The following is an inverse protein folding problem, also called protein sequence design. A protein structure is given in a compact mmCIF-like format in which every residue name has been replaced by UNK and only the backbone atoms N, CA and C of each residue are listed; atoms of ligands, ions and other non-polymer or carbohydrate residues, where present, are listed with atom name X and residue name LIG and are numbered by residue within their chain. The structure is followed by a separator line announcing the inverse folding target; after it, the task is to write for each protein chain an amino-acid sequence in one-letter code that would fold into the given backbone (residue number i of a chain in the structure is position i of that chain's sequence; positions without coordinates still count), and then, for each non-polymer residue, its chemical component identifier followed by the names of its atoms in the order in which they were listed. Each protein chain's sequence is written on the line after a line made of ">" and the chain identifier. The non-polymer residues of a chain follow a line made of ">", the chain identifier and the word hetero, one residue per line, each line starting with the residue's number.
data_IF_345394836987
#
_entry.id   IF_345394836987
#
_cell.length_a   1.000
_cell.length_b   1.000
_cell.length_c   1.000
_cell.angle_alpha   90.00
_cell.angle_beta   90.00
_cell.angle_gamma   90.00
#
_symmetry.space_group_name_H-M   'P 1'
#
loop_
_entity.id
_entity.type
_entity.pdbx_description
1 polymer ?
#
# COMPACT_ATOMS: atom_id res chain seq x y z
N UNK A 1 -32.95 9.44 11.39
CA UNK A 1 -32.07 10.45 10.27
C UNK A 1 -32.47 11.66 9.90
N UNK A 2 -31.10 12.49 9.91
CA UNK A 2 -29.55 12.16 10.04
C UNK A 2 -28.77 13.10 10.84
N UNK A 3 -28.16 12.60 11.84
CA UNK A 3 -26.79 13.41 12.41
C UNK A 3 -26.10 13.06 11.09
N UNK A 4 -25.91 14.04 10.35
CA UNK A 4 -24.64 14.42 9.16
C UNK A 4 -23.78 14.38 10.17
N UNK A 5 -23.12 13.63 11.04
CA UNK A 5 -21.64 13.82 11.19
C UNK A 5 -20.54 14.35 10.17
N UNK A 6 -20.23 15.24 10.14
CA UNK A 6 -19.42 15.91 9.70
C UNK A 6 -18.05 14.94 10.42
N UNK A 7 -17.67 13.97 9.30
CA UNK A 7 -16.94 12.75 9.40
C UNK A 7 -15.58 13.87 9.31
N UNK A 8 -14.93 14.11 10.42
CA UNK A 8 -13.89 15.09 10.38
C UNK A 8 -12.95 13.70 9.92
N UNK A 9 -12.06 14.28 9.25
CA UNK A 9 -10.95 13.60 7.70
C UNK A 9 -10.09 13.03 8.82
N UNK A 10 -10.11 12.45 9.04
CA UNK A 10 -9.63 11.28 10.18
C UNK A 10 -8.32 10.51 8.97
N UNK A 11 -7.28 10.93 9.01
CA UNK A 11 -6.35 10.98 8.19
C UNK A 11 -5.37 9.65 8.90
N UNK A 12 -5.79 8.04 8.85
CA UNK A 12 -5.20 7.43 9.43
C UNK A 12 -3.72 7.12 8.93
N UNK A 13 -2.77 7.20 9.46
CA UNK A 13 -1.48 7.00 9.12
C UNK A 13 -1.33 5.37 9.21
N UNK A 14 -0.84 4.56 8.11
CA UNK A 14 -0.22 3.22 7.99
C UNK A 14 1.08 3.41 7.83
N UNK A 15 2.05 2.95 8.53
CA UNK A 15 3.15 2.12 8.38
C UNK A 15 3.10 0.96 8.09
N UNK A 16 3.63 0.58 6.84
CA UNK A 16 3.76 -0.52 5.62
C UNK A 16 5.66 -0.59 6.15
N UNK A 17 5.59 -1.71 6.79
CA UNK A 17 7.23 -2.58 6.72
C UNK A 17 7.44 -3.58 5.76
N UNK A 18 8.47 -3.18 4.74
CA UNK A 18 8.39 -4.66 3.89
C UNK A 18 9.88 -4.48 3.60
N UNK A 19 10.51 -5.44 2.69
CA UNK A 19 11.67 -5.99 2.35
C UNK A 19 12.31 -6.09 0.77
N UNK A 20 12.67 -4.81 0.19
CA UNK A 20 12.92 -4.43 -0.70
C UNK A 20 14.31 -4.91 -1.22
N UNK A 21 14.39 -5.76 -1.90
CA UNK A 21 16.10 -6.53 -2.72
C UNK A 21 16.75 -6.82 -1.33
N UNK A 22 16.42 -7.47 0.17
CA UNK A 22 16.56 -7.72 1.37
C UNK A 22 16.82 -6.67 2.24
N UNK A 23 16.66 -5.27 1.61
CA UNK A 23 16.93 -3.62 2.43
C UNK A 23 15.42 -3.81 3.61
N UNK A 24 15.49 -3.71 4.75
CA UNK A 24 14.18 -3.17 5.27
C UNK A 24 13.63 -1.84 5.30
N UNK A 25 12.65 -2.10 4.32
CA UNK A 25 12.04 -0.03 4.21
C UNK A 25 10.84 -0.22 4.94
N UNK A 26 10.63 1.00 5.16
CA UNK A 26 9.24 1.19 5.97
C UNK A 26 8.90 2.52 5.40
N UNK A 27 7.46 2.26 4.98
CA UNK A 27 6.64 3.43 3.59
C UNK A 27 5.37 4.23 4.61
N UNK A 28 5.44 5.53 4.40
CA UNK A 28 4.47 5.89 5.53
C UNK A 28 3.51 6.08 4.29
N UNK A 29 1.88 5.86 4.87
CA UNK A 29 1.05 6.13 4.14
C UNK A 29 -0.21 6.38 4.74
N UNK A 30 -0.57 7.86 4.00
CA UNK A 30 -1.93 8.30 4.81
C UNK A 30 -3.36 8.18 4.23
N UNK A 31 -4.42 7.45 4.53
CA UNK A 31 -5.24 7.32 3.83
C UNK A 31 -6.38 8.04 4.93
N UNK A 32 -7.74 8.07 4.31
CA UNK A 32 -8.81 8.92 5.06
C UNK A 32 -10.01 7.01 5.17
N UNK A 33 -9.16 5.95 4.70
CA UNK A 33 -9.71 4.72 4.96
C UNK A 33 -9.37 3.76 6.23
N UNK A 34 -10.19 3.52 6.77
CA UNK A 34 -9.80 3.08 8.44
C UNK A 34 -9.42 1.67 8.41
N UNK A 35 -9.46 1.08 7.24
CA UNK A 35 -8.83 0.02 6.90
C UNK A 35 -8.17 0.17 5.52
N UNK A 36 -6.94 -0.70 5.79
CA UNK A 36 -5.75 -1.01 4.46
C UNK A 36 -5.59 -2.31 4.31
N UNK A 37 -5.78 -2.53 3.71
CA UNK A 37 -5.50 -4.72 3.18
C UNK A 37 -4.14 -4.73 3.05
N UNK A 38 -3.54 -5.78 3.05
CA UNK A 38 -2.30 -6.23 2.44
C UNK A 38 -1.93 -5.66 1.04
N UNK A 39 -3.21 -6.25 0.50
CA UNK A 39 -2.79 -6.05 -1.07
C UNK A 39 -2.98 -4.66 -2.00
N UNK A 40 -3.62 -3.64 -1.21
CA UNK A 40 -3.61 -2.40 -1.19
C UNK A 40 -2.10 -1.66 -0.85
N UNK A 41 -2.00 -2.26 -0.02
CA UNK A 41 -0.46 -1.38 0.76
C UNK A 41 0.65 -2.10 -0.08
N UNK A 42 0.39 -3.70 -0.67
CA UNK A 42 1.26 -4.04 -1.55
C UNK A 42 1.44 -3.44 -3.12
N UNK A 43 0.44 -2.61 -3.50
CA UNK A 43 -0.39 -1.89 -4.98
C UNK A 43 0.85 -0.85 -4.54
N UNK A 44 -0.06 -0.07 -3.86
CA UNK A 44 0.93 1.52 -3.34
C UNK A 44 2.22 1.52 -3.66
N UNK A 45 3.23 0.66 -2.79
CA UNK A 45 4.24 -0.06 -2.61
C UNK A 45 4.92 -0.33 -4.13
N UNK A 46 4.19 -1.19 -4.74
CA UNK A 46 4.62 -1.39 -6.10
C UNK A 46 4.52 0.09 -7.49
N UNK A 47 3.34 0.88 -7.09
CA UNK A 47 3.46 2.20 -7.85
C UNK A 47 4.38 3.15 -7.40
N UNK A 48 4.42 3.10 -6.27
CA UNK A 48 5.87 4.31 -5.52
C UNK A 48 7.30 3.81 -6.36
N UNK A 49 7.57 2.42 -6.44
CA UNK A 49 8.94 2.09 -7.19
C UNK A 49 8.83 1.79 -8.54
N UNK A 50 7.74 1.09 -9.00
CA UNK A 50 7.58 1.35 -10.58
C UNK A 50 6.93 2.60 -11.30
N UNK A 51 6.16 3.39 -10.75
CA UNK A 51 6.01 4.31 -11.28
C UNK A 51 6.61 5.77 -11.22
N UNK A 52 8.00 5.55 -9.96
CA UNK A 52 9.03 6.08 -10.57
C UNK A 52 10.22 5.55 -11.40
N UNK A 53 10.19 4.38 -11.84
CA UNK A 53 10.47 3.98 -13.17
C UNK A 53 9.76 4.29 -14.04
N UNK A 54 10.56 5.13 -14.73
CA UNK A 54 9.58 5.93 -16.20
C UNK A 54 9.93 5.07 -17.31
N UNK A 55 9.98 3.76 -17.26
CA UNK A 55 10.39 2.78 -18.28
C UNK A 55 8.87 2.04 -18.79
N UNK A 56 7.82 2.37 -18.72
CA UNK A 56 6.35 1.64 -19.55
C UNK A 56 6.29 0.40 -19.54
N UNK A 57 6.58 -0.12 -18.18
CA UNK A 57 5.85 -1.67 -17.32
C UNK A 57 4.74 -1.66 -16.97
N UNK A 58 3.68 -2.15 -17.42
CA UNK A 58 2.81 -2.80 -16.93
C UNK A 58 2.02 -2.57 -15.59
N UNK A 59 1.81 -1.10 -15.36
CA UNK A 59 1.19 -1.54 -13.82
C UNK A 59 0.19 -2.67 -13.55
N UNK A 60 0.54 -3.98 -12.37
CA UNK A 60 -0.97 -4.50 -12.06
C UNK A 60 -2.07 -3.55 -11.88
N UNK A 61 -3.26 -3.73 -12.30
CA UNK A 61 -4.36 -3.04 -12.78
C UNK A 61 -4.88 -3.72 -10.96
N UNK A 62 -5.92 -1.91 -10.42
CA UNK A 62 -6.71 -2.45 -9.33
C UNK A 62 -7.88 -3.90 -9.73
N UNK A 63 -7.92 -4.67 -10.34
CA UNK A 63 -8.77 -5.84 -10.37
C UNK A 63 -7.71 -6.94 -10.69
N UNK A 64 -6.05 -6.36 -10.32
CA UNK A 64 -5.55 -8.17 -10.18
C UNK A 64 -5.77 -8.63 -8.44
N UNK A 65 -5.94 -9.92 -8.25
CA UNK A 65 -6.11 -11.17 -7.52
C UNK A 65 -5.11 -10.13 -5.81
N UNK A 66 -5.31 -10.47 -4.93
CA UNK A 66 -4.52 -10.17 -4.05
C UNK A 66 -3.12 -11.17 -4.09
N UNK A 67 -3.19 -12.18 -4.87
CA UNK A 67 -2.15 -13.18 -4.98
C UNK A 67 -1.04 -12.67 -5.84
N UNK A 68 -1.77 -12.16 -6.94
CA UNK A 68 -0.65 -11.51 -7.86
C UNK A 68 -0.27 -10.02 -7.85
N UNK A 69 -0.75 -9.41 -6.95
CA UNK A 69 -0.36 -8.36 -6.37
C UNK A 69 0.95 -8.72 -5.59
N UNK A 70 0.75 -9.29 -4.74
CA UNK A 70 1.56 -10.07 -3.73
C UNK A 70 3.20 -11.13 -4.69
N UNK A 71 2.86 -11.60 -5.61
CA UNK A 71 3.87 -12.09 -7.19
C UNK A 71 4.32 -11.01 -6.99
N UNK A 72 3.84 -9.78 -8.21
CA UNK A 72 4.25 -9.03 -8.63
C UNK A 72 5.47 -8.47 -7.72
N UNK A 73 5.25 -8.14 -6.52
CA UNK A 73 6.17 -7.21 -5.09
C UNK A 73 7.35 -8.04 -4.82
N UNK A 74 6.59 -9.62 -4.83
CA UNK A 74 8.05 -10.30 -4.78
C UNK A 74 8.83 -10.30 -5.77
N UNK A 75 8.68 -10.34 -6.96
CA UNK A 75 9.48 -10.15 -8.81
C UNK A 75 10.09 -8.86 -8.42
N UNK A 76 9.97 -7.82 -7.84
CA UNK A 76 10.15 -6.59 -8.14
C UNK A 76 11.91 -6.23 -6.63
N UNK A 77 11.10 -7.21 -6.04
CA UNK A 77 12.19 -7.42 -5.12
C UNK A 77 11.50 -6.97 -3.27
N UNK A 78 10.18 -6.59 -3.70
CA UNK A 78 9.36 -6.28 -2.22
C UNK A 78 8.89 -7.79 -1.92
N UNK A 79 9.25 -7.91 -0.43
CA UNK A 79 8.76 -9.10 0.36
C UNK A 79 8.66 -8.44 2.03
N UNK A 80 8.05 -9.58 2.95
CA UNK A 80 7.64 -9.48 4.13
C UNK A 80 6.88 -8.35 4.59
N UNK A 81 5.73 -7.87 3.79
CA UNK A 81 4.58 -6.90 3.64
C UNK A 81 4.01 -6.90 5.19
N UNK A 82 4.34 -5.99 5.75
CA UNK A 82 3.45 -6.13 6.86
C UNK A 82 3.02 -4.72 7.23
N UNK A 83 1.72 -4.59 7.36
CA UNK A 83 0.35 -3.17 8.00
C UNK A 83 0.37 -3.09 9.26
N UNK A 84 1.09 -1.77 10.09
CA UNK A 84 0.60 -1.78 11.09
C UNK A 84 -0.03 -0.30 10.61
N UNK A 85 -1.10 -0.36 11.55
CA UNK A 85 -1.86 0.48 11.63
C UNK A 85 -1.75 1.76 12.77
N UNK A 86 -1.30 2.94 12.51
CA UNK A 86 -1.38 3.79 13.97
C UNK A 86 -2.63 5.00 13.36
N UNK A 87 -3.60 5.02 14.65
CA UNK A 87 -4.95 6.13 14.61
C UNK A 87 -4.09 6.71 15.09
N UNK A 88 -4.21 7.65 15.04
CA UNK A 88 -3.92 8.96 15.35
C UNK A 88 -5.31 9.42 16.42
#
# INVERSE_FOLDING_TARGET
>A
MPFSTDADDIMYTYHIKYRFNGEPRTFLLELKEQQLAVHEAAMHLLELHLGDAENGLLMPTADSTPEQILEHAERVGITDINVVNQTN
#
